data_IF_111463768620
#
_entry.id   IF_111463768620
#
_cell.length_a   1.000
_cell.length_b   1.000
_cell.length_c   1.000
_cell.angle_alpha   90.00
_cell.angle_beta   90.00
_cell.angle_gamma   90.00
#
_symmetry.space_group_name_H-M   'P 1'
#
loop_
_entity.id
_entity.type
_entity.pdbx_description
1 polymer ?
#
# COMPACT_ATOMS: atom_id res chain seq x y z
N UNK A 1 -8.15 -8.10 -7.23
CA UNK A 1 -7.18 -7.67 -7.89
C UNK A 1 -6.37 -6.34 -6.86
N UNK A 2 -6.84 -5.62 -6.35
CA UNK A 2 -6.72 -4.51 -5.24
C UNK A 2 -6.10 -5.00 -4.07
N UNK A 3 -6.48 -6.16 -3.57
CA UNK A 3 -5.60 -6.88 -2.71
C UNK A 3 -4.41 -7.52 -2.88
N UNK A 4 -4.45 -8.01 -4.40
CA UNK A 4 -3.08 -8.66 -4.46
C UNK A 4 -2.02 -7.74 -4.90
N UNK A 5 -2.50 -6.22 -5.00
CA UNK A 5 -1.77 -5.27 -5.45
C UNK A 5 -1.09 -5.13 -4.51
N UNK A 6 -1.71 -4.52 -3.14
CA UNK A 6 -1.19 -4.43 -1.92
C UNK A 6 -0.19 -5.19 -1.36
N UNK A 7 -0.23 -6.85 -1.93
CA UNK A 7 0.88 -7.68 -1.15
C UNK A 7 1.80 -7.59 -1.67
N UNK A 8 1.90 -7.14 -3.25
CA UNK A 8 3.48 -6.76 -3.94
C UNK A 8 3.77 -5.36 -2.97
N UNK A 9 3.22 -4.68 -3.05
CA UNK A 9 3.47 -3.25 -2.13
C UNK A 9 4.20 -3.80 -1.06
N UNK A 10 3.60 -4.51 -0.37
CA UNK A 10 3.89 -4.94 1.01
C UNK A 10 5.27 -5.72 0.85
N UNK A 11 5.15 -6.60 -0.29
CA UNK A 11 7.21 -7.06 -0.37
C UNK A 11 7.43 -6.41 -0.89
N UNK A 12 7.39 -5.19 -1.94
CA UNK A 12 8.15 -4.03 -2.03
C UNK A 12 9.30 -3.65 -0.94
N UNK A 13 7.98 -2.99 -0.38
CA UNK A 13 8.37 -1.96 0.71
C UNK A 13 9.11 -2.89 1.91
N UNK A 14 8.90 -3.96 2.46
CA UNK A 14 9.44 -4.72 3.45
C UNK A 14 10.88 -5.40 2.73
N UNK A 15 11.33 -5.44 1.33
CA UNK A 15 12.46 -5.44 0.60
C UNK A 15 13.43 -3.88 0.81
N UNK A 16 12.72 -3.26 0.84
CA UNK A 16 13.60 -1.76 0.76
C UNK A 16 13.53 -1.37 2.36
N UNK A 17 13.18 -1.80 3.69
CA UNK A 17 13.15 -1.61 4.93
C UNK A 17 14.42 -2.66 5.00
N UNK A 18 14.64 -3.82 4.84
CA UNK A 18 15.73 -5.10 4.69
C UNK A 18 16.62 -4.17 4.40
N UNK A 19 17.06 -3.81 3.48
CA UNK A 19 18.06 -3.20 2.50
C UNK A 19 18.56 -1.85 3.19
N UNK A 20 17.36 -1.24 3.87
CA UNK A 20 18.02 0.30 4.93
C UNK A 20 18.45 -0.16 6.28
N UNK A 21 18.36 -1.49 6.44
CA UNK A 21 18.83 -1.98 7.90
C UNK A 21 20.02 -2.58 7.15
N UNK A 22 20.57 -3.06 6.32
CA UNK A 22 21.62 -3.94 5.33
C UNK A 22 22.59 -2.30 5.54
N UNK A 23 22.42 -1.58 4.74
CA UNK A 23 23.10 -0.05 4.67
C UNK A 23 23.49 0.75 5.80
N UNK A 24 22.72 0.49 7.01
CA UNK A 24 22.61 1.12 8.21
C UNK A 24 23.96 0.24 9.04
N UNK A 25 24.12 -0.91 9.13
CA UNK A 25 24.94 -2.29 9.31
C UNK A 25 26.75 -2.00 8.44
N UNK A 26 26.54 -2.20 6.81
CA UNK A 26 27.36 -2.37 6.03
C UNK A 26 26.77 -1.01 5.24
N UNK A 27 27.58 0.16 5.21
CA UNK A 27 27.30 1.53 4.01
C UNK A 27 27.94 1.30 2.55
N UNK A 28 28.95 0.15 2.94
CA UNK A 28 29.47 -0.11 1.66
C UNK A 28 29.31 -1.27 0.70
N UNK A 29 27.93 -1.55 1.52
CA UNK A 29 27.52 -2.92 0.91
C UNK A 29 26.64 -2.79 -0.61
N UNK A 30 27.13 -3.88 -1.72
CA UNK A 30 26.62 -4.28 -2.66
C UNK A 30 25.54 -4.92 -3.24
N UNK A 31 25.09 -5.31 -2.36
CA UNK A 31 23.76 -6.04 -2.69
C UNK A 31 22.75 -5.19 -2.59
N UNK A 32 21.61 -5.73 -4.10
CA UNK A 32 21.06 -5.38 -4.75
C UNK A 32 19.46 -5.19 -3.76
N UNK A 33 18.47 -4.06 -4.35
CA UNK A 33 17.17 -4.03 -3.93
C UNK A 33 16.13 -6.00 -3.84
N UNK A 34 16.16 -6.02 -5.24
CA UNK A 34 15.52 -7.16 -5.49
C UNK A 34 15.97 -8.60 -4.72
N UNK A 35 17.34 -8.59 -4.16
CA UNK A 35 17.46 -9.73 -3.12
C UNK A 35 16.93 -9.34 -1.89
N UNK A 36 16.64 -8.17 -1.58
CA UNK A 36 15.99 -8.19 -0.32
C UNK A 36 14.16 -8.09 -0.53
N UNK A 37 14.01 -7.96 -1.46
CA UNK A 37 12.23 -8.34 -1.88
C UNK A 37 12.54 -9.75 -2.19
N UNK A 38 13.44 -10.41 -2.43
CA UNK A 38 13.44 -11.78 -2.78
C UNK A 38 13.40 -12.88 -1.19
N UNK A 39 14.05 -12.18 -0.02
CA UNK A 39 14.08 -12.42 1.26
C UNK A 39 13.03 -12.06 1.78
N UNK A 40 12.56 -10.75 1.69
CA UNK A 40 10.71 -10.33 2.21
C UNK A 40 10.20 -11.62 1.32
N UNK A 41 10.20 -11.79 0.38
CA UNK A 41 9.14 -12.54 -0.11
C UNK A 41 9.05 -14.04 0.59
N UNK A 42 10.23 -14.60 0.46
CA UNK A 42 10.28 -15.80 1.25
C UNK A 42 9.77 -15.89 2.74
N UNK A 43 9.93 -15.04 3.56
CA UNK A 43 9.26 -14.71 4.31
C UNK A 43 7.89 -15.19 4.67
N UNK A 44 7.58 -14.06 3.42
CA UNK A 44 5.86 -13.96 2.88
C UNK A 44 5.09 -15.47 2.37
N UNK A 45 6.04 -15.95 1.68
CA UNK A 45 5.83 -17.49 1.52
C UNK A 45 5.53 -18.45 2.59
N UNK A 46 6.15 -18.31 3.85
CA UNK A 46 6.19 -18.81 4.81
C UNK A 46 5.13 -18.78 5.79
N UNK A 47 4.72 -17.59 5.90
CA UNK A 47 3.95 -16.75 6.36
C UNK A 47 2.30 -17.07 5.57
N UNK A 48 2.44 -16.84 4.20
CA UNK A 48 0.89 -17.40 3.28
C UNK A 48 0.20 -19.16 3.15
N UNK A 49 1.43 -19.53 4.04
CA UNK A 49 1.07 -21.04 4.41
C UNK A 49 0.27 -21.25 6.08
N UNK A 50 0.05 -20.01 6.67
CA UNK A 50 -0.45 -20.38 8.05
C UNK A 50 -1.95 -20.32 7.56
N UNK A 51 -3.21 -21.53 8.29
CA UNK A 51 -4.35 -21.76 7.84
C UNK A 51 -5.34 -21.04 8.31
N UNK A 52 -5.64 -19.79 8.86
CA UNK A 52 -6.12 -19.54 10.33
C UNK A 52 -6.67 -17.98 9.85
N UNK A 53 -8.06 -17.63 10.04
CA UNK A 53 -8.66 -16.28 10.03
C UNK A 53 -8.51 -15.79 11.48
N UNK A 54 -8.94 -17.37 12.31
CA UNK A 54 -9.08 -16.80 13.96
C UNK A 54 -7.82 -16.01 14.51
N UNK A 55 -6.54 -16.08 14.13
CA UNK A 55 -5.37 -15.66 14.55
C UNK A 55 -5.31 -14.73 14.20
N UNK A 56 -6.02 -14.21 12.91
CA UNK A 56 -6.02 -12.90 12.96
C UNK A 56 -5.92 -11.32 13.53
N UNK A 57 -7.43 -11.92 14.11
CA UNK A 57 -7.77 -10.82 15.28
C UNK A 57 -6.54 -10.04 15.92
N UNK A 58 -5.56 -10.97 16.23
CA UNK A 58 -4.68 -10.47 17.36
C UNK A 58 -3.32 -10.25 16.47
N UNK A 59 -3.24 -10.78 15.23
CA UNK A 59 -2.07 -10.41 14.63
C UNK A 59 -2.39 -8.86 13.90
N UNK A 60 -3.49 -8.81 13.50
CA UNK A 60 -4.28 -7.22 13.57
C UNK A 60 -4.14 -6.29 14.67
N UNK A 61 -4.88 -6.52 15.92
CA UNK A 61 -4.38 -6.04 16.97
C UNK A 61 -2.79 -5.26 17.16
N UNK A 62 -2.05 -6.13 16.65
CA UNK A 62 -0.70 -5.96 17.01
C UNK A 62 -0.35 -5.22 15.62
N UNK A 63 -0.18 -5.07 14.90
CA UNK A 63 -0.36 -4.57 13.28
C UNK A 63 -0.56 -3.26 13.61
N UNK A 64 -1.69 -2.81 14.42
CA UNK A 64 -2.21 -1.73 14.32
C UNK A 64 -1.45 -0.87 15.72
N UNK A 65 -0.98 -1.30 16.16
CA UNK A 65 0.26 -0.49 17.30
C UNK A 65 1.24 -0.61 16.33
N UNK A 66 2.17 -1.44 15.80
CA UNK A 66 3.05 -1.10 14.72
C UNK A 66 3.09 0.01 14.10
N UNK A 67 1.44 0.01 13.74
CA UNK A 67 1.80 1.15 12.54
C UNK A 67 1.36 2.66 12.97
N UNK A 68 0.93 2.66 14.50
CA UNK A 68 0.60 3.98 14.94
C UNK A 68 1.97 3.85 15.58
N UNK A 69 2.87 2.91 15.79
CA UNK A 69 4.74 3.44 16.40
C UNK A 69 5.73 4.04 15.48
N UNK A 70 5.41 2.92 13.98
CA UNK A 70 6.39 3.51 12.82
C UNK A 70 5.95 4.99 12.36
N UNK A 71 4.25 5.40 12.30
CA UNK A 71 4.02 6.31 12.04
C UNK A 71 4.73 7.35 12.90
N UNK A 72 4.80 7.56 14.06
CA UNK A 72 4.96 8.42 15.08
C UNK A 72 6.63 8.56 14.77
N UNK A 73 7.20 7.35 14.74
CA UNK A 73 8.37 7.60 14.45
C UNK A 73 9.05 8.30 13.40
N UNK A 74 8.12 7.81 12.11
CA UNK A 74 8.20 8.91 10.86
C UNK A 74 7.87 10.58 11.37
N UNK A 75 7.25 10.65 11.71
CA UNK A 75 6.94 12.00 12.19
C UNK A 75 7.97 12.90 12.81
N UNK A 76 8.42 11.75 14.12
CA UNK A 76 9.16 12.21 14.89
C UNK A 76 10.76 12.23 14.59
N UNK A 77 10.79 11.70 13.98
CA UNK A 77 11.91 11.69 12.82
C UNK A 77 12.67 12.56 12.03
N UNK A 78 11.23 12.93 11.32
CA UNK A 78 11.24 14.17 10.17
C UNK A 78 11.14 15.38 10.67
N UNK A 79 10.68 15.65 12.11
CA UNK A 79 10.38 16.82 12.93
C UNK A 79 12.05 16.80 13.12
N UNK A 80 12.76 16.15 13.94
CA UNK A 80 14.06 15.84 14.36
C UNK A 80 14.98 16.26 13.47
N UNK A 81 14.71 16.22 12.06
CA UNK A 81 15.41 16.30 11.01
C UNK A 81 15.39 17.67 10.40
N UNK A 82 14.28 17.87 10.27
CA UNK A 82 13.92 19.68 10.15
C UNK A 82 14.25 20.48 10.78
N UNK A 83 14.36 20.38 12.44
CA UNK A 83 15.21 21.11 13.22
C UNK A 83 16.59 21.33 13.14
N UNK A 84 17.23 19.99 12.83
CA UNK A 84 18.38 19.64 12.83
C UNK A 84 19.15 20.42 11.33
N UNK A 85 20.33 20.84 11.92
CA UNK A 85 21.78 21.45 10.46
C UNK A 85 21.89 20.43 9.69
N UNK A 86 21.67 18.76 9.87
CA UNK A 86 21.58 17.52 9.40
C UNK A 86 20.85 17.47 8.11
N UNK A 87 19.38 18.06 8.58
CA UNK A 87 18.62 17.78 7.55
C UNK A 87 19.06 18.56 5.63
N UNK A 88 18.44 17.93 4.89
CA UNK A 88 18.51 18.79 3.43
C UNK A 88 18.16 19.89 3.28
N UNK A 89 18.35 21.00 2.69
CA UNK A 89 18.18 22.41 2.42
C UNK A 89 16.78 22.31 1.72
N UNK A 90 16.10 23.26 2.55
CA UNK A 90 14.49 23.04 2.07
C UNK A 90 13.80 23.41 1.37
N UNK A 91 14.39 22.93 -0.30
CA UNK A 91 13.40 23.40 -0.94
C UNK A 91 12.11 22.89 -1.33
N UNK A 92 11.17 23.45 -2.31
CA UNK A 92 9.87 23.33 -2.43
C UNK A 92 9.10 23.83 -3.72
N UNK A 93 10.83 24.01 -4.68
CA UNK A 93 10.77 24.38 -5.98
C UNK A 93 9.69 23.32 -6.67
N UNK A 94 9.08 23.38 -8.14
CA UNK A 94 8.25 22.52 -8.34
C UNK A 94 9.39 21.99 -9.42
N UNK A 95 9.41 20.77 -9.04
CA UNK A 95 10.05 19.78 -10.58
C UNK A 95 9.36 19.33 -11.40
N UNK A 96 10.07 19.23 -12.54
CA UNK A 96 9.44 18.29 -13.79
C UNK A 96 9.00 19.90 -15.15
N UNK A 97 8.97 19.40 -15.95
CA UNK A 97 7.87 20.21 -17.13
C UNK A 97 6.31 20.40 -16.50
N UNK A 98 5.80 21.26 -17.65
CA UNK A 98 4.27 21.49 -17.40
C UNK A 98 4.01 19.92 -17.59
N UNK A 99 3.80 19.05 -18.77
CA UNK A 99 2.95 17.61 -18.67
C UNK A 99 3.14 16.58 -17.63
N UNK A 100 4.81 16.73 -16.62
CA UNK A 100 4.98 15.78 -15.89
C UNK A 100 3.93 16.50 -14.34
N UNK A 101 4.14 17.41 -14.80
CA UNK A 101 3.73 18.12 -13.36
C UNK A 101 2.05 17.85 -13.32
N UNK A 102 1.30 17.65 -14.45
CA UNK A 102 0.02 17.55 -14.74
C UNK A 102 -0.23 16.09 -14.55
N UNK A 103 0.52 15.32 -15.01
CA UNK A 103 0.66 13.65 -15.03
C UNK A 103 0.50 13.48 -13.27
N UNK A 104 1.43 14.22 -12.85
CA UNK A 104 2.08 14.01 -11.58
C UNK A 104 0.97 14.46 -10.14
N UNK A 105 0.11 15.39 -10.68
CA UNK A 105 -1.42 15.62 -10.14
C UNK A 105 -2.20 14.70 -9.86
N UNK A 106 -2.41 13.55 -11.05
CA UNK A 106 -3.79 12.47 -11.27
C UNK A 106 -2.92 11.38 -10.78
N UNK A 107 -1.25 11.29 -10.50
CA UNK A 107 -0.81 9.88 -10.02
C UNK A 107 -0.87 10.78 -8.27
N UNK A 108 -0.86 11.73 -7.98
CA UNK A 108 -1.16 12.10 -6.36
C UNK A 108 -2.19 11.33 -6.29
N UNK A 109 -3.65 11.97 -6.47
CA UNK A 109 -4.66 11.92 -6.38
C UNK A 109 -5.27 9.83 -6.55
N UNK A 110 -4.67 9.57 -7.85
CA UNK A 110 -4.87 8.14 -7.50
C UNK A 110 -4.22 7.54 -5.89
N UNK A 111 -2.66 7.98 -5.89
CA UNK A 111 -2.15 7.29 -4.42
C UNK A 111 -3.02 7.85 -3.24
N UNK A 112 -3.41 8.87 -2.94
CA UNK A 112 -4.18 9.16 -2.20
C UNK A 112 -5.80 8.18 -2.32
N UNK A 113 -5.89 7.83 -3.23
CA UNK A 113 -7.53 7.17 -3.08
C UNK A 113 -6.83 6.12 -2.58
N UNK A 114 -5.90 5.14 -2.90
CA UNK A 114 -5.09 3.98 -2.64
C UNK A 114 -4.94 4.26 -0.92
N UNK A 115 -4.34 4.81 -0.36
CA UNK A 115 -4.21 5.66 0.80
C UNK A 115 -6.00 5.50 1.62
N UNK A 116 -6.68 5.41 1.21
CA UNK A 116 -8.15 5.74 2.25
C UNK A 116 -9.07 4.41 1.78
N UNK A 117 -8.82 3.82 0.17
CA UNK A 117 -9.68 2.67 -0.03
C UNK A 117 -9.35 1.55 0.45
N UNK A 118 -7.72 1.25 1.21
CA UNK A 118 -7.03 -0.46 1.44
C UNK A 118 -8.56 -1.18 2.50
N UNK A 119 -8.92 -0.42 3.46
CA UNK A 119 -10.20 -0.09 4.63
C UNK A 119 -11.02 -0.88 4.14
N UNK A 120 -11.52 -0.80 3.03
CA UNK A 120 -13.09 -0.59 2.14
C UNK A 120 -13.49 -2.68 1.97
N UNK A 121 -12.56 -2.75 1.50
CA UNK A 121 -13.01 -3.85 0.38
C UNK A 121 -12.89 -5.46 1.53
N UNK A 122 -12.16 -5.24 2.56
CA UNK A 122 -12.53 -6.58 3.51
C UNK A 122 -14.23 -6.08 4.41
N UNK A 123 -14.07 -4.94 4.65
CA UNK A 123 -14.97 -4.54 5.54
C UNK A 123 -16.39 -4.26 4.91
N UNK A 124 -16.07 -4.78 3.52
CA UNK A 124 -17.54 -4.33 2.93
C UNK A 124 -17.84 -5.81 2.72
N UNK A 125 -16.78 -7.11 2.49
CA UNK A 125 -17.13 -8.19 2.59
C UNK A 125 -17.19 -8.88 4.18
N UNK A 126 -17.65 -8.14 5.19
CA UNK A 126 -17.76 -8.61 6.16
C UNK A 126 -18.72 -7.66 6.79
N UNK A 127 -19.32 -6.57 6.14
CA UNK A 127 -20.52 -6.01 6.77
C UNK A 127 -21.54 -5.81 5.53
N UNK A 128 -21.45 -7.23 4.76
CA UNK A 128 -22.88 -7.52 4.16
C UNK A 128 -23.99 -8.13 5.09
N UNK A 129 -24.16 -8.05 6.08
CA UNK A 129 -24.86 -8.79 7.38
C UNK A 129 -25.19 -6.99 8.14
N UNK A 130 -26.78 -6.34 8.15
CA UNK A 130 -27.21 -5.78 9.29
C UNK A 130 -27.42 -5.47 10.30
N UNK A 131 -27.31 -4.32 11.10
CA UNK A 131 -27.01 -2.95 10.11
C UNK A 131 -25.92 -2.11 10.93
N UNK A 132 -25.77 -1.48 9.87
CA UNK A 132 -24.89 -0.47 10.09
C UNK A 132 -24.68 0.67 10.75
N UNK A 133 -25.37 0.67 11.98
CA UNK A 133 -26.24 1.50 12.63
C UNK A 133 -25.60 1.20 14.04
N UNK A 134 -25.16 2.20 14.73
CA UNK A 134 -24.49 2.50 16.35
C UNK A 134 -23.33 2.34 16.07
N UNK A 135 -22.99 1.18 16.90
CA UNK A 135 -21.30 1.07 17.07
C UNK A 135 -20.45 0.88 16.01
N UNK A 136 -21.28 0.02 15.05
CA UNK A 136 -20.21 0.16 13.87
C UNK A 136 -19.62 1.45 13.02
N UNK A 137 -20.55 2.42 13.08
CA UNK A 137 -20.52 3.69 12.31
C UNK A 137 -19.68 4.26 13.34
N UNK A 138 -19.48 4.46 14.73
CA UNK A 138 -18.57 4.86 15.25
C UNK A 138 -17.43 4.35 15.29
N UNK A 139 -17.09 3.36 15.13
CA UNK A 139 -15.96 2.57 14.57
C UNK A 139 -15.10 2.67 13.43
N UNK A 140 -15.99 3.30 12.60
CA UNK A 140 -15.75 3.89 11.32
C UNK A 140 -15.46 5.20 11.53
N UNK A 141 -15.68 5.96 12.17
CA UNK A 141 -15.44 7.47 12.66
C UNK A 141 -14.08 7.41 13.10
N UNK A 142 -14.05 6.61 14.24
CA UNK A 142 -12.66 6.25 15.04
C UNK A 142 -11.50 6.05 13.63
N UNK A 143 -11.79 4.92 13.35
CA UNK A 143 -10.72 4.60 12.18
C UNK A 143 -10.57 5.62 11.34
N UNK A 144 -11.48 6.16 10.18
CA UNK A 144 -11.05 7.55 9.79
C UNK A 144 -10.42 8.61 10.38
N UNK A 145 -11.03 8.84 11.60
CA UNK A 145 -10.11 10.15 12.35
C UNK A 145 -8.30 9.73 12.61
N UNK A 146 -8.54 8.51 12.84
CA UNK A 146 -6.70 7.72 13.67
C UNK A 146 -6.29 8.22 12.16
N UNK A 147 -6.50 7.24 10.57
CA UNK A 147 -6.17 7.43 9.63
C UNK A 147 -5.95 8.65 8.54
N UNK A 148 -6.38 9.73 9.06
CA UNK A 148 -6.37 10.98 8.84
C UNK A 148 -5.55 11.61 9.41
N UNK A 149 -5.48 11.52 10.79
CA UNK A 149 -4.54 12.17 11.56
C UNK A 149 -2.88 11.52 12.00
N UNK A 150 -2.85 10.48 11.24
CA UNK A 150 -1.28 9.81 11.08
C UNK A 150 -0.69 9.76 9.68
N UNK A 151 -2.08 9.54 8.99
CA UNK A 151 -1.11 10.23 7.40
C UNK A 151 -1.07 11.26 7.08
N UNK A 152 -1.84 12.37 8.06
CA UNK A 152 -1.52 14.46 7.09
C UNK A 152 -0.01 14.32 8.79
N UNK A 153 -0.15 14.07 9.54
CA UNK A 153 0.85 13.87 10.64
C UNK A 153 2.69 13.70 9.57
N UNK A 154 2.42 12.22 8.89
CA UNK A 154 3.68 12.30 8.45
C UNK A 154 3.93 12.58 6.80
N UNK A 155 2.62 13.12 6.84
CA UNK A 155 2.89 13.77 5.04
C UNK A 155 3.25 15.06 5.11
N UNK A 156 3.04 15.53 6.14
CA UNK A 156 3.43 17.42 6.65
C UNK A 156 4.85 17.67 6.53
N UNK A 157 4.82 16.87 8.20
CA UNK A 157 6.04 16.62 9.05
C UNK A 157 7.26 16.30 7.35
N UNK A 158 6.99 15.25 7.15
CA UNK A 158 8.31 14.23 6.03
C UNK A 158 8.17 15.69 4.84
N UNK A 159 7.10 15.81 4.13
CA UNK A 159 7.55 16.97 3.17
C UNK A 159 7.81 18.53 3.86
N UNK A 160 7.89 18.60 4.96
CA UNK A 160 8.18 19.42 5.51
C UNK A 160 9.83 19.54 5.69
N UNK A 161 10.15 18.56 6.17
CA UNK A 161 11.56 17.96 6.03
C UNK A 161 12.40 17.62 5.01
N UNK A 162 12.17 17.82 4.19
CA UNK A 162 13.19 16.64 2.44
C UNK A 162 12.36 17.77 1.46
N UNK A 163 11.40 18.27 1.17
CA UNK A 163 10.92 18.95 0.67
C UNK A 163 10.42 18.29 -0.78
N UNK A 164 11.13 19.04 -2.07
CA UNK A 164 11.29 18.22 -3.21
C UNK A 164 11.90 16.94 -3.22
N UNK A 165 13.03 16.57 -2.23
CA UNK A 165 13.52 15.30 -2.41
C UNK A 165 13.06 14.55 -1.52
N UNK A 166 11.97 14.63 -0.94
CA UNK A 166 10.63 13.25 -0.66
C UNK A 166 10.19 12.54 -1.53
N UNK A 167 11.36 10.82 -0.89
CA UNK A 167 11.15 10.15 -1.24
C UNK A 167 9.98 9.44 -1.35
N UNK A 168 9.16 8.41 -2.12
CA UNK A 168 8.07 7.42 -1.80
C UNK A 168 7.76 6.54 -1.11
N UNK A 169 8.90 6.23 -0.20
CA UNK A 169 9.03 5.58 1.32
C UNK A 169 9.82 7.24 1.97
N UNK A 170 9.35 7.43 2.62
CA UNK A 170 9.75 8.46 3.68
C UNK A 170 11.18 7.72 4.24
N UNK A 171 10.84 6.60 4.83
CA UNK A 171 12.03 5.80 6.07
C UNK A 171 13.22 6.01 5.27
N UNK A 172 13.31 6.39 3.93
CA UNK A 172 14.49 5.92 2.67
C UNK A 172 15.32 7.42 3.00
N UNK A 173 14.59 8.32 3.35
CA UNK A 173 15.20 9.96 3.40
C UNK A 173 15.86 9.75 5.09
N UNK A 174 15.70 9.18 5.50
CA UNK A 174 16.32 9.18 7.14
C UNK A 174 17.68 8.63 7.09
N UNK A 175 18.42 7.84 5.91
CA UNK A 175 19.81 7.51 5.48
C UNK A 175 19.81 8.50 4.01
N UNK A 176 20.67 9.25 3.77
CA UNK A 176 21.34 10.26 2.81
C UNK A 176 22.96 9.15 2.45
N UNK A 177 22.51 8.54 1.19
CA UNK A 177 24.54 8.03 0.97
C UNK A 177 25.14 7.76 1.99
N UNK A 178 24.30 6.66 2.72
CA UNK A 178 25.06 5.87 4.14
C UNK A 178 25.06 6.85 5.60
N UNK A 179 24.72 7.80 5.15
CA UNK A 179 24.59 8.45 6.14
C UNK A 179 23.21 8.64 7.51
N UNK A 180 23.30 8.33 8.45
CA UNK A 180 22.28 8.37 8.78
C UNK A 180 21.79 9.76 9.38
N UNK A 181 20.86 10.45 9.46
CA UNK A 181 20.23 11.64 9.51
C UNK A 181 19.75 11.89 11.03
N UNK A 182 19.31 10.85 11.45
CA UNK A 182 19.13 10.46 12.80
C UNK A 182 19.68 9.06 13.35
N UNK A 183 19.80 8.86 14.43
CA UNK A 183 20.28 8.35 15.05
C UNK A 183 19.88 6.87 15.17
N UNK A 184 21.20 5.75 14.42
CA UNK A 184 21.14 4.11 13.71
C UNK A 184 19.89 3.43 14.37
N UNK A 185 20.21 3.25 15.71
CA UNK A 185 19.10 2.54 16.76
C UNK A 185 17.57 3.13 16.21
N UNK A 186 17.21 4.12 15.75
CA UNK A 186 15.68 4.66 15.65
C UNK A 186 15.56 4.35 14.40
N UNK A 187 16.24 4.25 13.77
CA UNK A 187 16.22 3.70 12.04
C UNK A 187 15.98 2.23 12.16
N UNK A 188 16.63 1.43 12.58
CA UNK A 188 16.59 0.36 12.84
C UNK A 188 15.25 -0.22 13.45
N UNK A 189 14.47 0.56 14.74
CA UNK A 189 13.86 -0.05 15.06
C UNK A 189 12.38 0.17 14.80
N UNK A 190 12.25 1.52 13.69
CA UNK A 190 11.40 1.88 12.56
C UNK A 190 11.41 0.75 11.44
N UNK A 191 12.46 0.56 10.83
CA UNK A 191 12.45 -0.52 10.16
C UNK A 191 11.90 -1.21 10.14
N UNK A 192 12.48 -2.16 11.94
CA UNK A 192 11.71 -3.27 12.31
C UNK A 192 10.29 -3.12 12.42
N UNK A 193 9.61 -2.30 13.01
CA UNK A 193 8.29 -2.13 13.00
C UNK A 193 7.37 -2.09 12.19
N UNK A 194 7.97 -1.64 11.23
CA UNK A 194 7.73 -1.30 9.43
C UNK A 194 7.57 -2.88 9.21
N UNK A 195 8.24 -3.36 8.93
CA UNK A 195 8.81 -4.79 8.45
C UNK A 195 7.72 -5.92 9.56
N UNK A 196 7.73 -5.72 10.33
CA UNK A 196 6.71 -6.53 10.82
C UNK A 196 5.11 -6.22 10.49
N UNK A 197 4.86 -5.14 10.54
CA UNK A 197 3.65 -4.28 10.54
C UNK A 197 3.16 -4.62 9.38
N UNK A 198 4.08 -4.86 8.33
CA UNK A 198 4.04 -5.38 6.64
C UNK A 198 3.77 -7.13 6.22
N UNK A 199 4.34 -7.38 7.16
CA UNK A 199 4.28 -8.91 7.15
C UNK A 199 2.66 -9.35 7.86
N UNK A 200 2.27 -8.69 8.72
CA UNK A 200 0.81 -8.83 9.17
C UNK A 200 0.01 -8.34 7.97
N UNK A 201 0.08 -7.41 7.35
CA UNK A 201 -0.75 -6.98 6.69
C UNK A 201 -0.58 -7.70 5.20
N UNK A 202 0.54 -8.06 4.77
CA UNK A 202 0.34 -8.66 3.35
C UNK A 202 -0.26 -9.99 3.75
N UNK A 203 -0.26 -10.49 4.63
CA UNK A 203 -1.11 -11.90 5.01
C UNK A 203 -2.48 -11.66 4.84
N UNK A 204 -2.75 -10.80 5.49
CA UNK A 204 -4.44 -10.24 5.49
C UNK A 204 -4.78 -9.65 3.93
N UNK A 205 -4.10 -9.49 3.25
CA UNK A 205 -4.78 -9.14 1.72
C UNK A 205 -4.25 -10.02 1.42
N UNK A 206 -3.19 -11.32 1.35
CA UNK A 206 -3.33 -12.40 1.02
C UNK A 206 -4.15 -12.88 0.84
N UNK A 207 -5.47 -13.40 1.90
CA UNK A 207 -6.18 -13.68 2.16
C UNK A 207 -7.37 -14.01 1.16
N UNK A 208 -8.11 -12.71 0.42
CA UNK A 208 -9.28 -13.08 -0.55
C UNK A 208 -8.45 -13.90 -1.69
N UNK A 209 -7.63 -13.48 -1.51
CA UNK A 209 -6.92 -13.77 -2.96
C UNK A 209 -6.86 -15.04 -3.09
N UNK A 210 -6.50 -15.94 -2.12
CA UNK A 210 -6.52 -17.48 -1.21
C UNK A 210 -7.31 -18.33 -1.20
N UNK A 211 -8.30 -17.16 -0.58
CA UNK A 211 -9.93 -17.80 -0.81
C UNK A 211 -10.63 -18.25 -2.49
N UNK A 212 -10.13 -17.18 -3.13
CA UNK A 212 -10.86 -17.27 -4.30
C UNK A 212 -10.00 -19.14 -5.27
N UNK A 213 -8.22 -18.89 -4.99
CA UNK A 213 -7.93 -19.82 -5.61
C UNK A 213 -7.90 -20.79 -5.06
N UNK A 214 -8.57 -21.14 -3.64
CA UNK A 214 -8.45 -22.67 -2.58
C UNK A 214 -9.85 -22.79 -3.55
N UNK A 215 -11.11 -22.06 -3.36
CA UNK A 215 -12.53 -22.19 -4.20
C UNK A 215 -12.31 -22.63 -5.94
N UNK A 216 -11.31 -22.47 -6.50
CA UNK A 216 -10.98 -22.80 -8.02
C UNK A 216 -10.50 -23.96 -7.90
N UNK A 217 -9.83 -24.09 -7.35
CA UNK A 217 -8.41 -25.45 -7.18
C UNK A 217 -8.97 -26.78 -6.16
N UNK A 218 -9.78 -26.12 -5.32
CA UNK A 218 -9.61 -27.24 -4.17
C UNK A 218 -11.12 -28.14 -4.80
N UNK A 219 -11.36 -29.61 -4.24
CA UNK A 219 -12.28 -30.53 -4.28
C UNK A 219 -13.27 -30.63 -3.05
N UNK A 220 -14.33 -30.13 -3.58
CA UNK A 220 -15.33 -30.03 -2.80
C UNK A 220 -15.95 -31.49 -1.99
N UNK A 221 -15.59 -32.33 -2.62
CA UNK A 221 -15.94 -33.77 -2.11
C UNK A 221 -14.67 -34.72 -1.31
N UNK A 222 -13.85 -33.69 -0.89
CA UNK A 222 -12.73 -34.13 -0.22
C UNK A 222 -12.46 -33.35 1.42
N UNK A 223 -12.02 -33.51 2.21
CA UNK A 223 -11.47 -32.67 3.64
C UNK A 223 -10.93 -31.85 3.23
N UNK A 224 -10.97 -30.91 3.59
CA UNK A 224 -9.93 -29.55 3.72
C UNK A 224 -8.50 -29.88 4.21
N UNK A 225 -8.14 -30.80 5.13
CA UNK A 225 -6.56 -31.18 4.96
C UNK A 225 -6.27 -32.65 4.27
N UNK A 226 -6.99 -33.02 3.21
CA UNK A 226 -6.71 -34.53 2.55
C UNK A 226 -5.61 -33.48 1.58
N UNK A 227 -5.10 -34.44 1.03
CA UNK A 227 -3.90 -33.99 0.48
C UNK A 227 -4.16 -33.72 -0.98
N UNK A 228 -5.57 -34.15 -1.47
CA UNK A 228 -6.10 -33.51 -2.57
C UNK A 228 -6.80 -32.08 -2.63
N UNK A 229 -6.79 -31.42 -1.30
CA UNK A 229 -6.77 -30.00 -1.22
C UNK A 229 -5.29 -29.49 -0.57
N UNK A 230 -4.68 -30.21 0.05
CA UNK A 230 -3.87 -28.95 0.81
C UNK A 230 -2.41 -28.92 -0.36
N UNK A 231 -2.14 -30.13 -1.02
CA UNK A 231 -1.47 -29.92 -2.66
C UNK A 231 -1.52 -28.34 -3.19
N UNK A 232 -2.98 -28.58 -4.06
CA UNK A 232 -3.30 -27.25 -4.86
C UNK A 232 -3.42 -26.35 -3.82
N UNK A 233 -3.56 -25.90 -2.35
CA UNK A 233 -3.31 -24.47 -1.67
C UNK A 233 -2.34 -24.41 -1.39
N UNK A 234 -1.30 -25.32 -1.47
CA UNK A 234 0.29 -24.87 -1.30
C UNK A 234 0.85 -24.95 -2.39
N UNK A 235 0.89 -25.25 -3.53
CA UNK A 235 1.00 -24.84 -4.96
C UNK A 235 0.18 -23.13 -5.23
N UNK A 236 -0.77 -23.16 -5.18
CA UNK A 236 -1.63 -22.17 -5.70
C UNK A 236 -1.13 -21.05 -4.89
N UNK A 237 -0.91 -21.01 -3.21
CA UNK A 237 -0.25 -19.77 -2.50
C UNK A 237 0.80 -19.93 -2.96
N UNK A 238 1.67 -20.59 -3.05
CA UNK A 238 3.27 -20.58 -3.11
C UNK A 238 3.28 -19.60 -4.79
N UNK A 239 2.52 -20.12 -5.63
CA UNK A 239 2.40 -19.47 -6.87
C UNK A 239 2.37 -18.01 -6.94
N UNK A 240 1.04 -17.62 -6.05
CA UNK A 240 0.57 -16.53 -5.89
C UNK A 240 1.81 -15.61 -5.29
N UNK A 241 2.65 -16.04 -3.90
CA UNK A 241 3.29 -15.21 -3.73
C UNK A 241 4.87 -15.02 -4.17
N UNK A 242 5.30 -15.59 -5.05
CA UNK A 242 6.43 -15.92 -5.99
C UNK A 242 6.11 -15.11 -7.04
N UNK A 243 4.82 -14.33 -7.81
CA UNK A 243 4.21 -13.99 -8.68
C UNK A 243 4.45 -12.22 -8.22
N UNK A 244 3.71 -12.14 -6.84
CA UNK A 244 3.84 -10.80 -6.34
C UNK A 244 5.27 -10.50 -6.21
N UNK A 245 6.25 -11.64 -5.32
CA UNK A 245 7.41 -11.17 -4.88
C UNK A 245 8.40 -10.46 -6.38
N UNK A 246 7.62 -11.41 -7.88
CA UNK A 246 8.63 -10.97 -8.63
C UNK A 246 7.79 -9.95 -9.23
N UNK A 247 6.99 -9.51 -9.17
CA UNK A 247 6.64 -8.04 -9.85
C UNK A 247 7.17 -6.88 -9.09
N UNK A 248 7.13 -7.52 -7.11
CA UNK A 248 7.82 -5.79 -6.64
C UNK A 248 9.42 -5.98 -6.95
N UNK A 249 10.24 -7.55 -7.10
CA UNK A 249 11.03 -7.29 -7.93
C UNK A 249 11.42 -6.32 -9.00
N UNK A 250 10.67 -6.65 -10.14
CA UNK A 250 10.79 -6.13 -11.60
C UNK A 250 10.83 -4.86 -11.56
N UNK A 251 9.57 -4.39 -10.67
CA UNK A 251 8.81 -2.67 -10.58
C UNK A 251 9.51 -2.18 -9.35
N UNK A 252 10.60 -1.76 -8.80
CA UNK A 252 10.76 -1.05 -7.62
C UNK A 252 10.09 -0.02 -7.53
N UNK A 253 9.24 0.40 -7.56
CA UNK A 253 8.85 1.77 -7.67
C UNK A 253 7.51 1.83 -6.59
N UNK A 254 7.61 2.15 -5.25
CA UNK A 254 6.32 1.95 -4.26
C UNK A 254 5.71 2.97 -4.84
N UNK A 255 5.62 4.08 -5.06
CA UNK A 255 5.07 5.49 -5.39
C UNK A 255 3.62 5.00 -6.77
N UNK A 256 4.85 4.23 -7.84
CA UNK A 256 3.63 3.87 -9.20
C UNK A 256 2.96 3.31 -8.93
N UNK A 257 3.21 2.04 -8.29
CA UNK A 257 2.54 0.92 -7.92
C UNK A 257 1.36 1.41 -7.21
N UNK A 258 1.21 2.27 -5.81
CA UNK A 258 0.17 2.46 -5.49
C UNK A 258 -0.53 3.74 -6.63
N UNK A 259 0.08 4.38 -7.16
CA UNK A 259 -0.65 5.17 -7.95
C UNK A 259 -1.45 3.77 -9.32
N UNK A 260 -0.99 3.02 -9.41
CA UNK A 260 -1.73 2.17 -10.49
C UNK A 260 -2.53 1.47 -9.90
N UNK A 261 -2.60 1.22 -8.64
CA UNK A 261 -3.89 0.23 -7.63
C UNK A 261 -4.65 1.28 -7.45
N UNK A 262 -4.40 2.68 -7.32
CA UNK A 262 -5.46 3.73 -7.07
C UNK A 262 -6.31 3.86 -7.88
N UNK A 263 -5.52 4.28 -9.52
CA UNK A 263 -6.38 4.42 -10.73
C UNK A 263 -7.19 3.25 -10.98
N UNK A 264 -6.94 1.74 -11.01
CA UNK A 264 -7.48 0.87 -11.48
C UNK A 264 -8.24 0.38 -10.50
N UNK A 265 -7.96 0.26 -9.17
CA UNK A 265 -8.74 -0.40 -8.24
C UNK A 265 -10.00 0.75 -7.71
N UNK A 266 -9.45 1.44 -6.54
CA UNK A 266 -9.34 2.15 -5.84
C UNK A 266 -10.85 3.23 -6.33
N UNK A 267 -10.42 4.19 -6.99
CA UNK A 267 -11.00 4.99 -8.05
C UNK A 267 -12.33 4.63 -8.19
N UNK A 268 -12.52 3.69 -8.90
CA UNK A 268 -13.92 2.67 -9.89
C UNK A 268 -14.61 2.55 -7.97
N UNK A 269 -13.64 1.44 -7.19
CA UNK A 269 -14.46 0.61 -6.43
C UNK A 269 -15.18 1.90 -5.33
N UNK A 270 -14.66 2.83 -5.10
CA UNK A 270 -14.90 4.04 -4.24
C UNK A 270 -15.13 4.92 -4.42
N UNK A 271 -15.46 5.34 -5.70
CA UNK A 271 -16.52 6.99 -6.21
C UNK A 271 -17.03 6.26 -7.41
N UNK A 272 -17.11 5.51 -8.16
CA UNK A 272 -18.07 5.33 -9.35
C UNK A 272 -19.03 3.89 -8.52
N UNK A 273 -18.43 2.71 -8.37
CA UNK A 273 -19.43 1.82 -7.86
C UNK A 273 -20.55 2.52 -7.03
N UNK A 274 -20.10 2.98 -5.88
CA UNK A 274 -21.32 2.91 -5.19
C UNK A 274 -22.33 4.24 -5.64
N UNK A 275 -22.22 5.07 -6.30
CA UNK A 275 -23.17 5.52 -6.66
C UNK A 275 -24.27 5.11 -8.07
N UNK A 276 -23.49 4.52 -8.61
CA UNK A 276 -24.00 3.73 -9.78
C UNK A 276 -24.90 2.69 -9.19
N UNK A 277 -24.46 1.89 -8.36
CA UNK A 277 -25.35 0.94 -7.25
C UNK A 277 -26.34 1.42 -6.54
N UNK A 278 -26.08 2.70 -6.09
CA UNK A 278 -27.31 3.70 -5.20
C UNK A 278 -28.39 3.81 -6.84
N UNK A 279 -28.10 4.45 -7.47
CA UNK A 279 -29.31 4.69 -8.74
C UNK A 279 -29.65 3.60 -9.64
N UNK A 280 -29.10 2.21 -9.65
CA UNK A 280 -29.47 1.19 -9.77
C UNK A 280 -30.81 0.46 -9.27
N UNK A 281 -30.16 0.91 -7.33
CA UNK A 281 -31.13 0.38 -6.39
C UNK A 281 -32.10 0.87 -6.28
N UNK A 282 -31.97 2.14 -5.48
CA UNK A 282 -33.08 3.12 -5.13
C UNK A 282 -33.91 3.54 -6.36
N UNK A 283 -33.36 3.59 -7.83
CA UNK A 283 -33.73 4.37 -8.36
C UNK A 283 -34.58 5.57 -8.56
N UNK A 284 -33.33 6.95 -7.65
CA UNK A 284 -33.91 8.30 -7.88
C UNK A 284 -34.38 8.84 -9.12
N UNK A 285 -36.11 9.75 -8.61
CA UNK A 285 -36.20 10.29 -9.93
C UNK A 285 -35.04 11.52 -10.10
N UNK A 286 -35.30 11.63 -11.91
CA UNK A 286 -34.31 12.61 -13.02
C UNK A 286 -34.35 13.61 -12.12
N UNK A 287 -35.59 14.60 -11.47
CA UNK A 287 -35.99 15.73 -11.10
C UNK A 287 -34.85 15.63 -9.92
N UNK A 288 -34.36 14.64 -8.99
CA UNK A 288 -34.22 14.77 -7.65
C UNK A 288 -32.46 15.29 -7.88
N UNK A 289 -32.08 16.34 -7.02
CA UNK A 289 -30.44 16.68 -6.90
C UNK A 289 -29.36 15.53 -6.88
N UNK A 290 -29.99 14.29 -5.73
CA UNK A 290 -28.97 13.09 -5.78
C UNK A 290 -29.02 12.74 -6.88
N UNK A 291 -29.25 12.33 -7.69
CA UNK A 291 -29.46 11.44 -9.31
C UNK A 291 -28.48 12.38 -9.67
N UNK A 292 -28.25 13.40 -9.86
CA UNK A 292 -27.36 14.82 -10.59
C UNK A 292 -25.85 14.21 -10.05
N UNK A 293 -26.23 14.64 -8.46
CA UNK A 293 -24.72 14.42 -8.09
C UNK A 293 -24.56 13.06 -8.16
N UNK A 294 -24.83 11.89 -7.92
CA UNK A 294 -24.67 10.84 -8.42
C UNK A 294 -23.52 10.71 -9.67
N UNK A 295 -24.43 11.02 -10.59
CA UNK A 295 -23.98 11.13 -12.03
C UNK A 295 -22.94 11.55 -12.30
N UNK A 296 -22.90 12.97 -11.56
CA UNK A 296 -21.45 13.76 -12.09
C UNK A 296 -20.43 13.34 -11.27
N UNK A 297 -20.54 12.63 -9.56
CA UNK A 297 -19.32 11.54 -9.56
C UNK A 297 -19.12 10.76 -9.99
N UNK A 298 -19.89 9.98 -10.47
CA UNK A 298 -19.77 8.99 -11.68
C UNK A 298 -18.92 9.39 -13.35
N UNK A 299 -19.27 10.35 -13.71
CA UNK A 299 -18.63 10.72 -14.39
C UNK A 299 -17.24 11.46 -14.43
N UNK A 300 -17.55 12.44 -13.39
CA UNK A 300 -15.91 13.03 -13.08
C UNK A 300 -14.82 12.36 -12.60
N UNK A 301 -15.45 11.42 -11.91
CA UNK A 301 -14.33 10.10 -11.28
C UNK A 301 -13.76 9.00 -12.15
N UNK A 302 -15.14 8.56 -13.07
CA UNK A 302 -14.64 7.77 -14.55
C UNK A 302 -13.55 8.60 -15.17
N UNK A 303 -13.34 9.50 -15.48
CA UNK A 303 -12.18 10.74 -15.96
C UNK A 303 -11.65 10.67 -15.52
N UNK A 304 -11.58 11.23 -14.01
CA UNK A 304 -9.83 10.54 -13.21
C UNK A 304 -9.62 9.38 -13.40
N UNK A 305 -9.91 8.46 -13.33
CA UNK A 305 -9.68 7.38 -12.78
C UNK A 305 -9.32 7.16 -14.72
N UNK A 306 -9.55 7.41 -15.54
CA UNK A 306 -8.90 6.79 -16.60
C UNK A 306 -7.50 7.93 -16.94
N UNK A 307 -7.36 9.33 -16.82
CA UNK A 307 -6.35 9.77 -16.62
C UNK A 307 -5.23 9.60 -15.33
N UNK A 308 -5.89 9.20 -14.49
CA UNK A 308 -4.53 8.69 -13.55
C UNK A 308 -4.08 7.02 -14.01
N UNK A 309 -4.60 6.47 -14.69
CA UNK A 309 -4.43 5.17 -14.76
C UNK A 309 -3.57 5.42 -16.37
N UNK A 310 -3.73 6.16 -17.12
CA UNK A 310 -2.62 6.80 -18.33
C UNK A 310 -1.46 7.61 -17.53
N UNK A 311 -1.81 8.24 -16.49
CA UNK A 311 -0.39 8.87 -15.74
C UNK A 311 0.24 7.88 -15.13
N UNK A 312 -0.37 6.77 -14.64
CA UNK A 312 0.38 5.85 -13.51
C UNK A 312 1.40 4.41 -14.61
N UNK A 313 1.01 4.38 -15.69
CA UNK A 313 1.50 3.88 -16.67
C UNK A 313 2.92 4.57 -17.16
N UNK A 314 2.12 5.31 -17.75
CA UNK A 314 3.20 6.58 -18.22
C UNK A 314 4.61 6.65 -17.15
N UNK A 315 4.21 6.97 -15.85
CA UNK A 315 5.06 7.04 -15.12
C UNK A 315 6.21 5.93 -14.60
N UNK A 316 5.73 4.56 -14.60
CA UNK A 316 6.06 2.96 -15.21
C UNK A 316 6.82 3.12 -15.91
N UNK A 317 6.42 3.29 -17.28
CA UNK A 317 7.72 3.38 -18.23
C UNK A 317 8.79 4.54 -18.12
N UNK A 318 8.53 5.26 -17.72
CA UNK A 318 9.67 6.84 -17.64
C UNK A 318 10.52 5.88 -16.85
N UNK A 319 9.88 5.41 -15.56
CA UNK A 319 10.75 5.21 -14.72
C UNK A 319 11.85 3.37 -14.55
N UNK A 320 10.85 2.95 -15.80
CA UNK A 320 11.75 1.40 -16.25
C UNK A 320 12.42 2.15 -17.21
N UNK A 321 12.19 3.02 -17.93
CA UNK A 321 13.64 3.23 -19.24
C UNK A 321 14.37 3.77 -18.74
N UNK A 322 14.51 4.44 -17.48
CA UNK A 322 15.69 4.75 -16.55
C UNK A 322 16.18 3.52 -15.78
N UNK A 323 15.59 2.82 -15.73
CA UNK A 323 15.82 1.61 -14.67
C UNK A 323 16.25 0.71 -15.58
N UNK A 324 17.28 -0.47 -15.35
CA UNK A 324 17.59 -1.69 -16.31
C UNK A 324 16.94 -2.61 -15.02
N UNK A 325 16.05 -3.38 -15.44
CA UNK A 325 15.56 -4.63 -15.00
C UNK A 325 16.36 -5.06 -13.77
N UNK A 326 16.17 -5.06 -12.38
CA UNK A 326 17.06 -5.63 -11.86
C UNK A 326 18.65 -4.37 -11.10
N UNK A 327 18.21 -3.54 -11.46
CA UNK A 327 19.58 -3.04 -11.40
C UNK A 327 19.62 -2.33 -10.15
N UNK A 328 20.38 -0.90 -9.31
CA UNK A 328 20.86 -0.33 -8.28
C UNK A 328 19.74 0.69 -8.09
N UNK A 329 18.72 0.77 -7.42
CA UNK A 329 17.90 1.73 -6.78
C UNK A 329 19.13 2.10 -5.53
#
# INVERSE_FOLDING_TARGET
MVCYGAVVGCTLLGGECLKTIYLLSKPDGTMKLYEFVIIFGCLMLFLAQMPSFHSLRHINMVSLVLSLLYSACATGGSIYIGLSSKGPERDYSLVGDTPDRIFGIFNAIAIIATTYGNGIIPEIQATLAPPVTGKMFKGLCVCFTVVVVTFFSVAISGYWAFGNQAEGLLLSNFLVNGKALVPKWFILMTNMFTILQLSAVGVVYLQPTNEVLEKTFADPKSSEFSARNVIPRLISRSISVVAATTLAAMLPFFGDINSLIGAFGFLPLDFILPVVFYNLTFKPSRRSPIFWLNITIAVVFSTVAVIAAVAAVRQIALDAGKYRLFANV
#
